data_IF_976928700971
#
_entry.id   IF_976928700971
#
_cell.length_a   1.000
_cell.length_b   1.000
_cell.length_c   1.000
_cell.angle_alpha   90.00
_cell.angle_beta   90.00
_cell.angle_gamma   90.00
#
_symmetry.space_group_name_H-M   'P 1'
#
loop_
_entity.id
_entity.type
_entity.pdbx_description
1 polymer ?
#
# COMPACT_ATOMS: atom_id res chain seq x y z
N UNK A 1 -0.65 21.15 -14.76
CA UNK A 1 0.46 19.83 -13.54
C UNK A 1 1.56 19.78 -14.54
N UNK A 2 2.68 19.75 -13.51
CA UNK A 2 4.25 20.18 -14.69
C UNK A 2 4.83 18.49 -14.13
N UNK A 3 4.70 17.60 -13.27
CA UNK A 3 5.32 16.28 -13.60
C UNK A 3 3.97 15.34 -12.14
N UNK A 4 4.60 14.07 -12.46
CA UNK A 4 4.45 13.46 -11.20
C UNK A 4 5.16 12.72 -10.84
N UNK A 5 5.68 12.42 -9.20
CA UNK A 5 6.98 11.44 -8.80
C UNK A 5 5.61 10.43 -8.00
N UNK A 6 6.22 9.38 -8.89
CA UNK A 6 4.91 8.08 -8.09
C UNK A 6 5.78 6.68 -6.95
N UNK A 7 5.49 6.02 -6.02
CA UNK A 7 5.69 5.17 -5.52
C UNK A 7 5.14 4.37 -4.70
N UNK A 8 5.78 2.99 -4.90
CA UNK A 8 4.86 1.91 -4.31
C UNK A 8 3.15 2.11 -5.06
N UNK A 9 3.85 1.64 -6.10
CA UNK A 9 2.14 1.57 -6.51
C UNK A 9 1.10 0.94 -6.51
N UNK A 10 0.48 1.74 -6.08
CA UNK A 10 -0.95 1.03 -5.67
C UNK A 10 -2.61 1.63 -6.32
N UNK A 11 -3.06 0.44 -7.06
CA UNK A 11 -4.30 0.65 -8.06
C UNK A 11 -5.81 0.34 -7.56
N UNK A 12 -5.83 0.12 -5.91
CA UNK A 12 -6.87 -0.67 -5.10
C UNK A 12 -7.47 -1.65 -6.39
N UNK A 13 -6.94 -2.64 -7.09
CA UNK A 13 -7.37 -3.40 -8.04
C UNK A 13 -8.09 -4.74 -6.83
N UNK A 14 -8.87 -5.50 -7.19
CA UNK A 14 -9.09 -6.50 -6.05
C UNK A 14 -8.31 -7.40 -5.84
N UNK A 15 -7.09 -7.78 -7.09
CA UNK A 15 -6.50 -8.63 -7.10
C UNK A 15 -5.23 -8.06 -5.80
N UNK A 16 -5.04 -7.01 -5.45
CA UNK A 16 -3.72 -6.48 -4.64
C UNK A 16 -4.42 -6.31 -3.07
N UNK A 17 -6.09 -5.78 -3.40
CA UNK A 17 -6.48 -6.25 -1.96
C UNK A 17 -6.45 -7.80 -1.63
N UNK A 18 -6.89 -8.21 -2.21
CA UNK A 18 -6.40 -9.85 -2.11
C UNK A 18 -5.61 -10.09 -1.88
N UNK A 19 -4.32 -10.02 -2.07
CA UNK A 19 -2.80 -10.19 -1.89
C UNK A 19 -2.66 -10.01 -0.78
N UNK A 20 -2.90 -8.68 0.04
CA UNK A 20 -2.21 -8.12 1.26
C UNK A 20 -3.49 -8.49 2.14
N UNK A 21 -4.68 -8.27 2.27
CA UNK A 21 -5.58 -8.57 2.91
C UNK A 21 -6.33 -9.56 2.92
N UNK A 22 -6.15 -10.28 2.23
CA UNK A 22 -7.40 -12.11 1.63
C UNK A 22 -5.93 -13.16 2.08
N UNK A 23 -4.86 -13.17 2.16
CA UNK A 23 -4.24 -14.38 2.96
C UNK A 23 -2.58 -14.52 2.15
N UNK A 24 -2.76 -14.12 0.45
CA UNK A 24 -1.48 -14.33 0.27
C UNK A 24 -0.31 -13.90 0.85
N UNK A 25 -0.52 -13.03 1.72
CA UNK A 25 0.91 -12.53 1.71
C UNK A 25 1.23 -12.72 3.23
N UNK A 26 0.02 -13.89 3.98
CA UNK A 26 0.40 -14.48 4.88
C UNK A 26 1.33 -15.84 4.82
N UNK A 27 1.89 -16.02 3.80
CA UNK A 27 2.78 -17.37 3.50
C UNK A 27 3.89 -16.75 3.37
N UNK A 28 4.32 -15.02 3.68
CA UNK A 28 5.30 -14.71 3.69
C UNK A 28 5.70 -14.17 5.25
N UNK A 29 4.57 -13.96 5.77
CA UNK A 29 4.43 -13.20 7.31
C UNK A 29 3.45 -14.13 8.36
N UNK A 30 3.22 -15.84 8.31
CA UNK A 30 2.82 -16.53 8.72
C UNK A 30 2.06 -15.88 10.32
N UNK A 31 3.33 -15.42 11.08
CA UNK A 31 2.93 -14.84 12.68
C UNK A 31 2.44 -13.69 12.69
N UNK A 32 2.58 -12.34 11.74
CA UNK A 32 1.85 -11.34 11.83
C UNK A 32 0.66 -11.48 11.16
N UNK A 33 0.04 -12.32 10.04
CA UNK A 33 -1.17 -12.97 9.50
C UNK A 33 -2.14 -13.88 10.54
N UNK A 34 -1.35 -14.72 11.45
CA UNK A 34 -2.13 -15.23 12.83
C UNK A 34 -2.52 -13.95 13.73
N UNK A 35 -1.67 -12.84 13.64
CA UNK A 35 -2.07 -11.98 14.71
C UNK A 35 -3.23 -11.04 14.01
N UNK A 36 -3.00 -10.68 12.75
CA UNK A 36 -4.32 -9.79 11.74
C UNK A 36 -5.38 -10.37 11.80
N UNK A 37 -5.52 -12.30 11.64
CA UNK A 37 -6.41 -13.01 11.62
C UNK A 37 -7.49 -12.94 12.97
N UNK A 38 -6.44 -13.05 13.95
CA UNK A 38 -7.51 -13.16 15.43
C UNK A 38 -8.67 -12.31 15.77
N UNK A 39 -8.92 -11.44 15.36
CA UNK A 39 -9.93 -10.44 15.51
C UNK A 39 -11.26 -11.29 14.79
N UNK A 40 -11.30 -12.03 13.89
CA UNK A 40 -11.86 -12.20 12.65
C UNK A 40 -11.96 -13.81 12.46
N UNK A 41 -12.14 -14.72 13.60
CA UNK A 41 -11.52 -16.34 13.74
C UNK A 41 -12.54 -16.79 12.74
N UNK A 42 -12.15 -17.48 11.75
CA UNK A 42 -12.63 -18.46 11.09
C UNK A 42 -13.40 -17.64 9.62
N UNK A 43 -13.26 -16.49 9.77
CA UNK A 43 -13.26 -15.57 7.99
C UNK A 43 -12.81 -16.03 6.93
N UNK A 44 -13.31 -16.87 5.96
CA UNK A 44 -12.50 -17.50 5.00
C UNK A 44 -12.47 -16.05 4.34
N UNK A 45 -10.98 -16.70 3.63
CA UNK A 45 -10.60 -15.49 2.13
C UNK A 45 -11.84 -14.96 1.32
N UNK A 46 -11.72 -13.92 1.08
CA UNK A 46 -13.02 -12.59 -0.22
C UNK A 46 -13.71 -12.35 1.42
N UNK A 47 -13.41 -12.58 2.39
CA UNK A 47 -14.62 -11.93 3.47
C UNK A 47 -13.18 -11.06 4.58
N UNK A 48 -12.34 -11.10 4.97
CA UNK A 48 -11.84 -10.16 5.76
C UNK A 48 -11.95 -8.81 5.95
N UNK A 49 -11.52 -8.17 4.92
CA UNK A 49 -12.06 -6.66 4.79
C UNK A 49 -13.62 -6.23 5.21
N UNK A 50 -14.32 -6.67 4.73
CA UNK A 50 -15.68 -6.91 4.94
C UNK A 50 -16.12 -7.72 6.65
N UNK A 51 -15.41 -8.36 7.26
CA UNK A 51 -15.27 -8.13 8.51
C UNK A 51 -15.15 -7.61 9.45
N UNK A 52 -13.55 -6.81 8.84
CA UNK A 52 -12.92 -5.54 10.02
C UNK A 52 -13.68 -4.41 9.33
N UNK A 53 -14.42 -4.44 8.65
CA UNK A 53 -15.25 -3.08 8.06
C UNK A 53 -16.84 -3.02 9.53
N UNK A 54 -17.17 -4.04 9.95
CA UNK A 54 -18.03 -4.48 10.57
C UNK A 54 -18.09 -3.85 12.49
N UNK A 55 -16.31 -5.18 12.58
CA UNK A 55 -15.35 -4.25 13.75
C UNK A 55 -15.41 -3.10 14.21
N UNK A 56 -14.87 -2.40 12.83
CA UNK A 56 -14.40 -1.01 12.59
C UNK A 56 -15.39 0.10 13.03
N UNK A 57 -16.55 -0.71 12.38
CA UNK A 57 -17.81 0.57 12.74
C UNK A 57 -18.83 0.20 14.31
N UNK A 58 -18.13 -0.41 14.84
CA UNK A 58 -18.77 -0.60 16.08
C UNK A 58 -18.84 0.46 16.92
N UNK A 59 -19.51 0.93 18.17
CA UNK A 59 -19.51 2.09 18.25
C UNK A 59 -18.28 1.93 19.87
N UNK A 60 -18.43 0.70 20.24
CA UNK A 60 -18.10 0.30 21.30
C UNK A 60 -16.43 0.25 20.88
N UNK A 61 -15.61 1.00 21.94
CA UNK A 61 -13.89 0.81 21.56
C UNK A 61 -13.50 0.03 22.11
N UNK A 62 -14.15 -1.38 23.05
CA UNK A 62 -13.60 -2.71 23.22
C UNK A 62 -13.64 -3.32 21.88
N UNK A 63 -14.33 -3.07 21.06
CA UNK A 63 -14.57 -3.70 19.66
C UNK A 63 -13.91 -3.19 18.67
N UNK A 64 -13.60 -2.16 18.42
CA UNK A 64 -13.15 -1.20 17.54
C UNK A 64 -11.64 -1.12 17.55
N UNK A 65 -11.21 -1.18 18.89
CA UNK A 65 -9.88 -0.83 19.61
C UNK A 65 -9.25 -1.69 18.99
N UNK A 66 -9.20 -3.13 19.48
CA UNK A 66 -8.35 -4.27 18.87
C UNK A 66 -8.06 -4.30 17.27
N UNK A 67 -9.29 -4.60 16.84
CA UNK A 67 -9.42 -4.57 15.39
C UNK A 67 -8.53 -3.66 14.59
N UNK A 68 -8.71 -1.92 15.27
CA UNK A 68 -7.77 -1.06 14.42
C UNK A 68 -6.13 -1.79 14.64
N UNK A 69 -5.91 -1.81 15.74
CA UNK A 69 -4.65 -2.38 16.03
C UNK A 69 -3.88 -3.40 15.33
N UNK A 70 -4.66 -4.09 15.30
CA UNK A 70 -4.66 -5.27 14.69
C UNK A 70 -4.65 -5.21 12.95
N UNK A 71 -4.98 -4.79 12.55
CA UNK A 71 -4.77 -4.17 11.14
C UNK A 71 -4.14 -3.42 10.89
N UNK A 72 -3.28 -2.00 12.15
CA UNK A 72 -2.57 -0.99 11.31
C UNK A 72 -1.59 -1.85 11.58
N UNK A 73 -1.36 -3.02 12.20
CA UNK A 73 0.01 -3.64 12.33
C UNK A 73 0.51 -4.48 11.98
N UNK A 74 -0.40 -5.12 11.21
CA UNK A 74 -0.48 -6.14 10.05
C UNK A 74 0.29 -5.23 9.01
N UNK A 75 -0.18 -4.06 8.52
CA UNK A 75 0.39 -3.30 7.46
C UNK A 75 1.95 -2.93 7.59
N UNK A 76 2.29 -2.65 8.66
CA UNK A 76 3.34 -2.02 9.40
C UNK A 76 4.32 -3.11 9.17
N UNK A 77 3.98 -4.30 9.13
CA UNK A 77 5.05 -5.26 9.07
C UNK A 77 5.07 -6.17 7.60
N UNK A 78 4.68 -5.11 6.81
CA UNK A 78 5.30 -5.45 5.26
C UNK A 78 5.79 -4.22 4.71
N UNK A 79 5.54 -3.11 5.75
CA UNK A 79 6.17 -1.63 5.17
C UNK A 79 8.26 -1.90 4.50
N UNK A 80 8.64 -2.09 5.53
CA UNK A 80 9.74 -2.40 5.32
C UNK A 80 10.51 -3.32 5.09
N UNK A 81 11.67 -3.90 4.35
CA UNK A 81 12.58 -4.81 3.79
C UNK A 81 12.61 -5.49 5.45
N UNK A 82 13.73 -5.22 5.94
CA UNK A 82 13.70 -5.58 7.30
C UNK A 82 13.10 -4.72 8.07
N UNK A 83 12.59 -5.93 8.90
CA UNK A 83 11.70 -5.29 10.53
C UNK A 83 11.66 -4.23 11.09
N UNK A 84 11.40 -3.28 11.25
CA UNK A 84 11.27 -2.34 11.70
C UNK A 84 10.22 -1.90 13.16
N UNK A 85 10.87 -2.54 14.24
CA UNK A 85 10.00 -2.78 15.46
C UNK A 85 9.07 -1.48 15.72
N UNK A 86 10.14 0.40 15.97
CA UNK A 86 9.71 1.42 16.13
C UNK A 86 8.47 1.68 15.20
N UNK A 87 8.46 1.19 13.78
CA UNK A 87 7.54 1.44 13.20
C UNK A 87 6.18 0.56 13.30
N UNK A 88 6.22 -0.31 13.94
CA UNK A 88 5.43 -1.19 14.13
C UNK A 88 4.28 -0.56 15.35
N UNK A 89 5.39 0.14 16.69
CA UNK A 89 4.97 0.36 17.42
C UNK A 89 3.83 1.58 17.20
N UNK A 90 4.57 2.70 16.20
CA UNK A 90 3.96 3.57 16.20
C UNK A 90 2.69 3.32 15.15
N UNK A 91 2.59 2.52 14.30
CA UNK A 91 1.36 2.12 13.55
C UNK A 91 0.05 1.43 15.28
N UNK A 92 0.79 0.73 16.12
CA UNK A 92 -0.25 -0.01 17.18
C UNK A 92 -0.64 1.31 18.15
N UNK A 93 -0.59 2.36 18.05
CA UNK A 93 -1.04 3.60 19.33
C UNK A 93 -2.19 3.69 18.64
N UNK A 94 -3.30 3.91 19.62
CA UNK A 94 -4.51 3.67 19.39
C UNK A 94 -5.45 4.51 18.87
N UNK A 95 -4.63 5.85 19.12
CA UNK A 95 -5.39 7.10 18.39
C UNK A 95 -4.73 7.25 16.22
N UNK A 96 -3.81 6.53 16.22
CA UNK A 96 -3.37 6.60 15.55
C UNK A 96 -4.20 4.97 14.10
N UNK A 97 -4.15 4.53 15.02
CA UNK A 97 -4.58 3.06 14.63
C UNK A 97 -5.96 2.86 14.59
N UNK A 98 -6.92 3.71 14.80
CA UNK A 98 -8.16 3.61 14.48
C UNK A 98 -8.24 4.47 13.27
N UNK A 99 -8.22 6.07 13.48
CA UNK A 99 -8.32 6.32 12.17
C UNK A 99 -7.91 5.96 10.80
N UNK A 100 -6.42 5.27 11.45
CA UNK A 100 -5.85 4.62 9.58
C UNK A 100 -6.80 3.51 9.36
N UNK A 101 -7.18 2.48 10.29
CA UNK A 101 -7.63 1.01 10.17
C UNK A 101 -9.22 1.20 9.42
N UNK A 102 -9.66 2.61 10.20
CA UNK A 102 -11.12 2.82 9.81
C UNK A 102 -10.71 3.87 7.95
N UNK A 103 -10.27 4.44 8.18
CA UNK A 103 -10.58 5.59 6.68
C UNK A 103 -9.89 4.22 5.42
N UNK A 104 -8.62 3.28 5.53
CA UNK A 104 -8.60 2.48 4.90
C UNK A 104 -9.63 1.73 4.47
N UNK A 105 -9.67 0.97 5.49
CA UNK A 105 -11.01 -0.52 5.36
C UNK A 105 -12.41 0.46 4.59
N UNK A 106 -12.67 1.38 4.69
CA UNK A 106 -13.61 2.40 4.52
C UNK A 106 -13.35 2.64 2.51
N UNK A 107 -12.09 2.68 2.16
CA UNK A 107 -12.20 3.13 0.76
C UNK A 107 -11.95 1.55 -0.04
N UNK A 108 -11.43 0.92 0.88
CA UNK A 108 -10.89 -1.03 -0.11
C UNK A 108 -12.50 -1.34 0.02
N UNK A 109 -13.41 -0.89 1.30
CA UNK A 109 -15.22 -1.48 0.92
C UNK A 109 -15.69 -1.06 0.25
N UNK A 110 -15.25 0.18 -0.62
CA UNK A 110 -15.49 0.91 -1.47
C UNK A 110 -14.94 0.68 -3.43
N UNK A 111 -14.05 0.15 -2.77
CA UNK A 111 -13.39 -0.26 -4.34
C UNK A 111 -12.82 1.30 -5.03
N UNK A 112 -12.09 1.49 -3.69
CA UNK A 112 -11.89 3.59 -4.21
C UNK A 112 -12.93 4.34 -4.70
N UNK A 113 -14.64 3.60 -4.90
CA UNK A 113 -15.56 4.53 -5.68
C UNK A 113 -14.86 3.99 -7.30
N UNK A 114 -14.10 3.21 -8.00
CA UNK A 114 -13.43 3.16 -9.00
C UNK A 114 -14.19 1.58 -9.37
N UNK A 115 -13.78 1.57 -10.79
CA UNK A 115 -13.98 0.15 -11.88
C UNK A 115 -12.60 -0.58 -11.24
N UNK A 116 -12.82 -2.13 -11.44
CA UNK A 116 -11.34 -2.20 -11.14
C UNK A 116 -10.36 -2.16 -12.22
N UNK A 117 -9.47 -1.93 -12.20
CA UNK A 117 -7.91 -1.76 -12.91
C UNK A 117 -8.19 -0.48 -14.00
N UNK A 118 -9.47 0.43 -13.38
CA UNK A 118 -9.68 1.38 -14.39
C UNK A 118 -8.33 2.74 -14.35
N UNK A 119 -7.22 2.73 -13.27
CA UNK A 119 -5.93 3.29 -12.98
C UNK A 119 -5.40 3.24 -13.77
N UNK A 120 -4.89 1.76 -14.26
CA UNK A 120 -4.19 1.32 -15.00
C UNK A 120 -4.70 1.22 -16.36
N UNK A 121 -5.78 1.23 -17.36
CA UNK A 121 -6.65 1.49 -18.04
C UNK A 121 -6.09 2.81 -19.07
N UNK A 122 -6.38 3.82 -17.74
CA UNK A 122 -6.95 5.36 -17.84
C UNK A 122 -5.92 5.72 -18.24
N UNK A 123 -4.73 5.10 -17.91
CA UNK A 123 -2.95 5.90 -17.37
C UNK A 123 -2.67 6.51 -18.49
N UNK A 124 -3.30 6.18 -19.80
CA UNK A 124 -2.88 6.78 -21.26
C UNK A 124 -3.60 8.17 -21.21
N UNK A 125 -4.31 8.93 -19.82
CA UNK A 125 -4.47 10.17 -20.14
C UNK A 125 -3.45 10.82 -19.42
N UNK A 126 -2.71 10.22 -18.57
CA UNK A 126 -1.07 10.76 -18.15
C UNK A 126 -0.21 10.88 -19.58
N UNK A 127 -0.50 10.90 -20.49
CA UNK A 127 0.58 11.02 -22.09
C UNK A 127 0.96 12.50 -21.70
N UNK A 128 2.01 12.72 -22.18
CA UNK A 128 2.70 14.14 -22.19
C UNK A 128 3.03 14.60 -20.42
N UNK A 129 2.75 14.05 -19.83
CA UNK A 129 2.93 14.69 -18.04
C UNK A 129 4.44 13.77 -18.23
N UNK A 130 5.21 14.66 -17.64
CA UNK A 130 6.74 13.95 -17.32
C UNK A 130 6.03 13.04 -15.96
N UNK A 131 6.61 11.77 -15.74
CA UNK A 131 6.04 10.66 -14.73
C UNK A 131 7.30 9.90 -14.42
N UNK A 132 7.65 10.23 -13.02
CA UNK A 132 8.19 9.05 -12.40
C UNK A 132 7.79 7.92 -11.66
N UNK A 133 8.64 6.64 -11.68
CA UNK A 133 7.99 5.85 -10.98
C UNK A 133 9.06 4.55 -10.11
N UNK A 134 9.06 5.03 -8.56
CA UNK A 134 10.07 4.17 -8.34
C UNK A 134 9.05 2.92 -7.48
N UNK A 135 9.81 2.05 -7.65
CA UNK A 135 9.19 0.70 -6.72
C UNK A 135 10.32 -0.05 -6.33
N UNK A 136 10.17 -0.63 -5.09
CA UNK A 136 10.70 -1.53 -4.32
C UNK A 136 10.48 -3.12 -5.11
N UNK A 137 11.29 -3.97 -4.88
CA UNK A 137 11.43 -5.28 -5.49
C UNK A 137 11.16 -6.32 -4.30
N UNK A 138 10.60 -6.03 -3.48
CA UNK A 138 10.30 -7.35 -2.44
C UNK A 138 9.27 -6.08 -1.82
N UNK A 139 8.52 -4.76 -2.30
CA UNK A 139 7.32 -4.39 -1.39
C UNK A 139 6.36 -5.16 -1.27
N UNK A 140 6.04 -5.71 0.18
CA UNK A 140 4.72 -6.33 0.16
C UNK A 140 3.45 -6.06 0.66
N UNK A 141 3.42 -4.55 0.66
CA UNK A 141 1.86 -3.80 1.04
C UNK A 141 1.51 -3.46 -0.71
N UNK A 142 2.19 -3.25 -1.79
CA UNK A 142 1.94 -3.14 -2.94
C UNK A 142 2.82 -3.99 -4.08
N UNK A 143 2.34 -4.75 -4.44
CA UNK A 143 2.89 -5.64 -5.27
C UNK A 143 3.62 -5.60 -6.54
N UNK A 144 5.29 -5.38 -6.72
CA UNK A 144 5.55 -5.16 -7.60
C UNK A 144 4.78 -5.14 -9.12
N UNK A 145 4.13 -6.00 -9.34
CA UNK A 145 3.43 -6.44 -10.71
C UNK A 145 2.62 -5.19 -11.23
N UNK A 146 1.57 -4.53 -10.29
CA UNK A 146 1.22 -2.87 -10.60
C UNK A 146 2.00 -1.93 -11.05
N UNK A 147 3.12 -1.84 -10.20
CA UNK A 147 3.95 -0.65 -10.72
C UNK A 147 5.07 -1.18 -12.07
N UNK A 148 4.92 -2.79 -12.50
CA UNK A 148 5.19 -3.23 -14.01
C UNK A 148 4.06 -2.92 -14.83
N UNK A 149 2.79 -3.04 -14.25
CA UNK A 149 1.11 -2.94 -15.41
C UNK A 149 1.47 -1.29 -15.40
N UNK A 150 1.62 -0.34 -14.53
CA UNK A 150 1.34 1.30 -14.88
C UNK A 150 2.75 1.53 -15.98
N UNK A 151 3.86 1.02 -15.65
CA UNK A 151 4.51 1.20 -16.99
C UNK A 151 4.53 0.71 -18.47
N UNK A 152 4.24 -0.45 -18.52
CA UNK A 152 3.80 -0.63 -19.41
C UNK A 152 2.30 -0.08 -19.78
N UNK A 153 1.45 0.24 -19.35
CA UNK A 153 0.70 1.23 -19.83
C UNK A 153 1.09 2.99 -20.20
N UNK A 154 2.07 3.24 -19.44
CA UNK A 154 2.63 4.49 -19.38
C UNK A 154 3.94 4.50 -19.84
N UNK A 155 4.66 3.97 -21.31
CA UNK A 155 5.90 3.77 -21.53
C UNK A 155 6.50 5.07 -21.92
N UNK A 156 6.29 6.70 -21.92
CA UNK A 156 6.64 7.45 -21.23
C UNK A 156 7.55 7.81 -19.95
N UNK A 157 6.62 7.51 -18.71
CA UNK A 157 7.25 6.84 -17.40
C UNK A 157 8.47 6.80 -17.45
N UNK A 158 9.53 7.07 -16.09
CA UNK A 158 10.79 7.11 -16.32
C UNK A 158 10.37 5.79 -15.22
N UNK A 159 10.77 4.53 -15.16
CA UNK A 159 10.49 3.56 -13.91
C UNK A 159 11.85 2.72 -13.67
N UNK A 160 12.19 2.95 -12.15
CA UNK A 160 12.87 2.35 -11.23
C UNK A 160 12.47 1.56 -10.59
N UNK A 161 13.07 0.15 -10.77
CA UNK A 161 13.04 -0.79 -9.83
C UNK A 161 14.43 -0.57 -8.86
N UNK A 162 13.67 -0.86 -7.56
CA UNK A 162 15.14 -0.85 -6.60
C UNK A 162 14.95 -2.23 -5.95
N UNK A 163 16.26 -2.91 -6.49
CA UNK A 163 16.23 -4.57 -6.32
C UNK A 163 16.25 -4.83 -4.89
N UNK A 164 16.38 -4.42 -4.10
CA UNK A 164 16.92 -4.76 -2.22
C UNK A 164 16.04 -3.83 -1.65
N UNK A 165 14.70 -2.90 -1.58
CA UNK A 165 13.86 -2.31 -0.92
C UNK A 165 12.57 -2.96 -0.82
N UNK A 166 11.72 -2.75 0.10
CA UNK A 166 10.16 -3.02 0.70
C UNK A 166 9.46 -1.91 -0.08
N UNK A 167 8.46 -1.18 0.60
CA UNK A 167 7.35 -0.51 0.72
C UNK A 167 8.50 0.94 0.96
N UNK A 168 8.78 0.72 2.12
CA UNK A 168 8.83 2.43 2.78
C UNK A 168 9.25 3.41 1.73
N UNK A 169 8.84 4.78 1.98
CA UNK A 169 9.54 6.06 0.99
C UNK A 169 11.23 6.31 1.36
N UNK A 170 11.66 5.99 2.97
CA UNK A 170 13.24 5.76 3.58
C UNK A 170 14.04 4.50 3.43
N UNK A 171 13.40 3.36 2.58
CA UNK A 171 14.19 2.41 2.34
C UNK A 171 15.66 3.21 1.43
N UNK A 172 16.88 2.58 1.70
CA UNK A 172 17.78 3.54 1.30
C UNK A 172 17.66 3.81 -0.34
N UNK A 173 17.84 2.67 -1.58
CA UNK A 173 17.32 2.98 -2.44
C UNK A 173 16.00 3.47 -3.07
N UNK A 174 15.01 3.54 -2.22
CA UNK A 174 13.75 4.40 -2.74
C UNK A 174 14.35 5.96 -2.68
N UNK A 175 14.54 6.32 -1.13
CA UNK A 175 15.17 7.36 -1.00
C UNK A 175 15.97 7.81 -2.17
N UNK A 176 17.16 7.48 -2.87
CA UNK A 176 18.13 7.74 -3.64
C UNK A 176 16.90 8.36 -5.05
N UNK A 177 16.78 7.33 -5.29
CA UNK A 177 15.68 7.49 -6.21
C UNK A 177 14.44 8.50 -6.32
N UNK A 178 14.05 8.72 -5.01
CA UNK A 178 13.24 9.96 -4.89
C UNK A 178 13.82 11.07 -5.02
N UNK A 179 14.88 11.55 -4.52
CA UNK A 179 15.60 12.18 -4.52
C UNK A 179 15.64 12.83 -5.75
N UNK A 180 16.90 11.51 -6.51
CA UNK A 180 16.85 12.03 -7.92
C UNK A 180 16.28 12.50 -9.15
N UNK A 181 14.60 11.44 -8.53
CA UNK A 181 13.52 12.10 -9.11
C UNK A 181 12.96 13.99 -9.28
N UNK A 182 13.26 14.12 -7.78
CA UNK A 182 12.82 15.58 -7.44
C UNK A 182 13.66 16.48 -7.92
N UNK A 183 15.06 16.28 -7.79
CA UNK A 183 16.67 16.88 -8.82
C UNK A 183 15.78 17.24 -10.31
N UNK A 184 15.71 15.90 -11.01
CA UNK A 184 15.46 15.63 -12.55
C UNK A 184 14.29 16.94 -12.75
N UNK A 185 13.03 17.05 -11.81
CA UNK A 185 11.68 17.60 -11.88
C UNK A 185 12.52 19.29 -11.72
N UNK A 186 13.21 19.77 -10.57
CA UNK A 186 13.71 20.73 -10.84
C UNK A 186 14.50 21.06 -11.69
N UNK A 187 15.33 21.02 -12.18
CA UNK A 187 16.04 20.69 -13.43
C UNK A 187 15.37 21.04 -14.98
N UNK A 188 13.74 20.25 -14.64
CA UNK A 188 12.52 20.47 -16.15
C UNK A 188 12.06 21.91 -15.94
N UNK A 189 11.80 22.17 -14.36
CA UNK A 189 11.28 23.66 -14.24
C UNK A 189 11.75 24.73 -14.42
N UNK A 190 13.81 24.47 -14.08
CA UNK A 190 14.36 25.75 -14.27
C UNK A 190 14.51 26.00 -15.88
N UNK A 191 14.82 25.45 -16.79
CA UNK A 191 14.58 25.88 -17.98
C UNK A 191 13.22 26.13 -18.87
#
# INVERSE_FOLDING_TARGET
>A
MTGLILRGIFTLRATELDWFYEGPAGMVYPDGWEAFTAPVPGVERGGIIAAYARLLADPDPAVHGPAAVAWSTWEASGITLLPKPDVVARFAEPTYALAFARIENHYFMHGGWMEDGQLIRDAHLLRGIPTEIVQGRYDMCTPAVTAWDLHRALPEARFTMVPDAGHAFDEPGILDALIQATERAADRLAR
#
